data_IF_840555707388
#
_entry.id   IF_840555707388
#
_cell.length_a   1.000
_cell.length_b   1.000
_cell.length_c   1.000
_cell.angle_alpha   90.00
_cell.angle_beta   90.00
_cell.angle_gamma   90.00
#
_symmetry.space_group_name_H-M   'P 1'
#
loop_
_entity.id
_entity.type
_entity.pdbx_description
1 polymer ?
#
# COMPACT_ATOMS: atom_id res chain seq x y z
N UNK A 1 7.32 4.16 5.22
CA UNK A 1 6.03 5.21 4.80
C UNK A 1 5.88 5.71 3.89
N UNK A 2 5.30 6.05 3.52
CA UNK A 2 5.02 6.92 1.81
C UNK A 2 4.62 8.62 2.36
N UNK A 3 5.15 9.31 1.56
CA UNK A 3 4.84 10.52 1.88
C UNK A 3 3.90 11.24 0.90
N UNK A 4 2.35 11.52 1.61
CA UNK A 4 1.46 12.25 1.03
C UNK A 4 1.54 12.60 -0.44
N UNK A 5 2.51 13.83 0.00
CA UNK A 5 2.95 14.38 -0.97
C UNK A 5 3.66 13.47 -2.62
N UNK A 6 3.85 12.80 -2.00
CA UNK A 6 4.46 11.67 -3.35
C UNK A 6 3.92 11.21 -3.82
N UNK A 7 2.27 10.83 -3.40
CA UNK A 7 1.04 10.09 -3.72
C UNK A 7 -0.05 11.15 -4.67
N UNK A 8 0.13 12.26 -4.14
CA UNK A 8 -0.94 13.05 -5.04
C UNK A 8 0.24 13.35 -6.73
N UNK A 9 1.64 13.32 -6.35
CA UNK A 9 1.94 13.33 -7.32
C UNK A 9 2.10 12.35 -8.95
N UNK A 10 1.40 11.16 -8.04
CA UNK A 10 1.25 9.99 -9.20
C UNK A 10 0.27 10.22 -10.03
N UNK A 11 0.55 9.77 -11.39
CA UNK A 11 -1.37 9.67 -12.24
C UNK A 11 -1.71 8.57 -11.91
N UNK A 12 -2.87 8.44 -12.43
CA UNK A 12 -4.54 7.63 -11.54
C UNK A 12 -3.47 6.45 -12.12
N UNK A 13 -2.79 6.28 -13.16
CA UNK A 13 -2.34 4.72 -13.54
C UNK A 13 -1.45 4.26 -12.88
N UNK A 14 -0.36 4.80 -12.86
CA UNK A 14 1.12 4.78 -11.23
C UNK A 14 0.30 4.49 -9.95
N UNK A 15 -0.52 5.18 -9.54
CA UNK A 15 -1.30 4.82 -8.31
C UNK A 15 -1.97 3.30 -7.81
N UNK A 16 -2.70 3.20 -9.45
CA UNK A 16 -3.01 1.83 -9.28
C UNK A 16 -2.19 0.59 -9.43
N UNK A 17 -1.08 0.76 -10.35
CA UNK A 17 -0.29 0.22 -10.18
C UNK A 17 0.73 -0.25 -8.87
N UNK A 18 1.02 1.16 -8.24
CA UNK A 18 1.26 1.25 -7.05
C UNK A 18 0.69 0.47 -5.95
N UNK A 19 -0.85 0.41 -5.94
CA UNK A 19 -1.55 -0.31 -5.08
C UNK A 19 -1.48 -2.00 -5.08
N UNK A 20 -1.26 -2.72 -6.49
CA UNK A 20 -1.32 -3.98 -6.50
C UNK A 20 -0.15 -4.38 -6.45
N UNK A 21 1.22 -3.58 -7.08
CA UNK A 21 2.33 -3.69 -6.18
C UNK A 21 2.45 -4.40 -4.67
N UNK A 22 2.25 -3.12 -4.12
CA UNK A 22 2.03 -3.22 -2.57
C UNK A 22 0.82 -4.25 -1.59
N UNK A 23 -0.19 -4.87 -2.60
CA UNK A 23 -0.69 -5.52 -2.24
C UNK A 23 -0.37 -6.69 -2.40
N UNK A 24 0.34 -7.39 -3.72
CA UNK A 24 1.34 -8.36 -3.56
C UNK A 24 2.67 -8.53 -2.59
N UNK A 25 2.90 -7.42 -2.19
CA UNK A 25 4.26 -7.85 -1.07
C UNK A 25 3.68 -7.91 -0.11
N UNK A 26 2.38 -7.49 0.25
CA UNK A 26 1.84 -7.96 1.67
C UNK A 26 1.26 -9.26 1.65
N UNK A 27 0.83 -9.52 0.11
CA UNK A 27 0.39 -11.14 0.53
C UNK A 27 1.96 -11.97 0.59
N UNK A 28 3.09 -11.95 -0.12
CA UNK A 28 4.20 -12.32 0.58
C UNK A 28 4.86 -12.10 2.27
N UNK A 29 4.24 -10.79 1.93
CA UNK A 29 5.21 -10.88 3.47
C UNK A 29 4.08 -12.04 4.55
N UNK A 30 2.98 -11.43 4.39
CA UNK A 30 1.87 -12.33 4.88
C UNK A 30 2.09 -13.90 5.01
N UNK A 31 2.17 -14.44 4.07
CA UNK A 31 2.59 -15.80 3.38
C UNK A 31 3.72 -15.91 4.22
N UNK A 32 5.37 -15.72 4.26
CA UNK A 32 6.47 -15.36 4.86
C UNK A 32 6.02 -15.49 6.52
N UNK A 33 5.18 -14.31 7.21
CA UNK A 33 5.34 -14.57 8.44
C UNK A 33 4.06 -15.90 8.76
N UNK A 34 3.20 -16.36 7.71
CA UNK A 34 2.37 -17.52 8.85
C UNK A 34 3.45 -18.45 8.25
N UNK A 35 4.35 -18.29 7.98
CA UNK A 35 4.93 -19.63 7.21
C UNK A 35 6.50 -20.13 8.31
N UNK A 36 6.91 -18.28 8.45
CA UNK A 36 8.97 -18.73 8.58
C UNK A 36 8.52 -18.05 10.62
N UNK A 37 7.12 -17.47 10.80
CA UNK A 37 7.39 -16.54 12.10
C UNK A 37 8.01 -15.48 12.51
N UNK A 38 9.37 -15.47 11.63
CA UNK A 38 10.47 -14.64 11.72
C UNK A 38 10.25 -12.88 11.39
N UNK A 39 9.12 -12.60 10.82
CA UNK A 39 9.16 -11.16 9.84
C UNK A 39 8.43 -10.74 11.29
N UNK A 40 8.74 -9.30 11.52
CA UNK A 40 7.92 -8.58 12.81
C UNK A 40 6.37 -8.38 12.31
N UNK A 41 5.74 -8.13 12.90
CA UNK A 41 4.31 -8.08 12.30
C UNK A 41 3.98 -6.45 12.80
N UNK A 42 4.80 -5.34 12.94
CA UNK A 42 5.16 -4.00 12.77
C UNK A 42 5.24 -3.81 11.10
N UNK A 43 6.31 -4.35 10.21
CA UNK A 43 6.34 -4.79 8.82
C UNK A 43 5.31 -4.71 8.09
N UNK A 44 3.93 -5.82 8.78
CA UNK A 44 2.42 -5.98 7.99
C UNK A 44 2.01 -4.49 8.38
N UNK A 45 2.29 -4.47 9.67
CA UNK A 45 0.77 -2.86 10.38
C UNK A 45 1.52 -1.60 9.14
N UNK A 46 2.77 -1.51 8.90
CA UNK A 46 3.44 -0.85 7.96
C UNK A 46 3.52 -0.63 6.44
N UNK A 47 2.98 -1.75 6.11
CA UNK A 47 2.76 -2.28 5.02
C UNK A 47 1.00 -1.65 4.25
N UNK A 48 0.44 -2.22 5.48
CA UNK A 48 -1.17 -2.20 5.33
C UNK A 48 -1.36 -0.51 5.59
N UNK A 49 -0.50 -0.05 6.39
CA UNK A 49 -0.88 2.12 6.23
C UNK A 49 -0.26 2.77 4.86
N UNK A 50 0.65 2.27 4.37
CA UNK A 50 0.78 2.78 3.30
C UNK A 50 -0.07 2.65 1.92
N UNK A 51 -0.53 1.09 2.41
CA UNK A 51 -1.80 0.59 1.09
C UNK A 51 -3.29 1.67 1.40
N UNK A 52 -3.32 1.65 2.61
CA UNK A 52 -4.49 2.58 3.21
C UNK A 52 -4.48 4.24 2.49
N UNK A 53 -3.30 5.00 2.23
CA UNK A 53 -2.99 6.27 2.06
C UNK A 53 -3.33 5.72 0.74
N UNK A 54 -2.72 4.76 -0.38
CA UNK A 54 -2.69 5.42 -1.70
C UNK A 54 -4.20 4.86 -2.25
N UNK A 55 -5.03 4.08 -1.49
CA UNK A 55 -6.41 3.85 -1.56
C UNK A 55 -7.00 5.39 -1.48
N UNK A 56 -6.86 5.60 -0.36
CA UNK A 56 -7.40 7.61 0.11
C UNK A 56 -7.53 8.49 -1.05
N UNK A 57 -6.33 8.30 -1.49
CA UNK A 57 -5.89 9.15 -2.49
C UNK A 57 -7.13 8.63 -3.88
N UNK A 58 -7.14 7.75 -4.10
CA UNK A 58 -7.77 7.21 -4.85
C UNK A 58 -9.37 7.35 -5.45
N UNK A 59 -9.53 7.38 -3.63
CA UNK A 59 -11.38 8.19 -3.35
C UNK A 59 -11.28 9.15 -3.26
N UNK A 60 -10.74 9.83 -3.12
CA UNK A 60 -10.48 11.38 -2.83
C UNK A 60 -10.35 11.73 -4.49
N UNK A 61 -9.52 10.93 -5.15
CA UNK A 61 -9.91 11.75 -7.15
C UNK A 61 -10.96 11.02 -7.30
N UNK A 62 -11.84 9.99 -7.01
CA UNK A 62 -13.07 9.73 -7.66
C UNK A 62 -13.66 10.46 -6.89
N UNK A 63 -14.32 11.11 -5.82
CA UNK A 63 -15.19 11.95 -4.95
C UNK A 63 -15.33 13.08 -5.32
N UNK A 64 -14.08 13.53 -5.83
CA UNK A 64 -13.66 14.89 -6.63
C UNK A 64 -14.45 15.40 -8.03
N UNK A 65 -14.42 14.35 -8.65
CA UNK A 65 -15.45 14.42 -10.27
C UNK A 65 -16.94 14.35 -9.75
#
# INVERSE_FOLDING_TARGET
>A
MIANTEIRQLSDKDLQERIDLERDALAKLRFNHTIAGLESPKALSEKKRDIARLLTEQSARKNAN
#
